data_IF_962759261557
#
_entry.id   IF_962759261557
#
_cell.length_a   1.000
_cell.length_b   1.000
_cell.length_c   1.000
_cell.angle_alpha   90.00
_cell.angle_beta   90.00
_cell.angle_gamma   90.00
#
_symmetry.space_group_name_H-M   'P 1'
#
loop_
_entity.id
_entity.type
_entity.pdbx_description
1 polymer ?
#
# COMPACT_ATOMS: atom_id res chain seq x y z
N UNK A 1 -32.76 2.04 -69.59
CA UNK A 1 -31.54 2.52 -68.66
C UNK A 1 -31.81 3.75 -68.16
N UNK A 2 -32.31 4.55 -68.58
CA UNK A 2 -32.07 6.26 -68.14
C UNK A 2 -33.30 6.44 -67.18
N UNK A 3 -34.22 5.93 -66.77
CA UNK A 3 -35.28 6.65 -65.89
C UNK A 3 -34.85 5.78 -64.23
N UNK A 4 -34.11 5.48 -63.63
CA UNK A 4 -33.58 4.38 -62.44
C UNK A 4 -33.05 5.53 -61.92
N UNK A 5 -32.05 6.31 -62.72
CA UNK A 5 -30.80 7.48 -62.07
C UNK A 5 -31.43 8.51 -61.79
N UNK A 6 -32.49 8.86 -62.54
CA UNK A 6 -33.08 9.87 -61.83
C UNK A 6 -34.11 10.00 -60.31
N UNK A 7 -34.49 9.23 -60.59
CA UNK A 7 -35.01 8.56 -58.76
C UNK A 7 -34.16 8.80 -57.29
N UNK A 8 -33.10 8.25 -57.60
CA UNK A 8 -31.90 8.10 -56.72
C UNK A 8 -31.28 9.33 -56.44
N UNK A 9 -31.38 10.33 -57.33
CA UNK A 9 -30.57 11.48 -57.01
C UNK A 9 -31.41 12.36 -56.63
N UNK A 10 -32.55 12.50 -56.98
CA UNK A 10 -34.08 13.25 -56.34
C UNK A 10 -34.18 12.76 -54.53
N UNK A 11 -33.97 11.26 -54.32
CA UNK A 11 -34.01 10.78 -53.11
C UNK A 11 -32.76 11.58 -52.06
N UNK A 12 -31.63 11.54 -52.86
CA UNK A 12 -30.49 11.96 -52.45
C UNK A 12 -30.21 13.63 -51.77
N UNK A 13 -30.74 14.24 -52.94
CA UNK A 13 -31.05 15.60 -52.51
C UNK A 13 -32.09 16.29 -51.17
N UNK A 14 -33.43 15.05 -51.45
CA UNK A 14 -34.38 14.89 -50.55
C UNK A 14 -33.60 15.22 -49.08
N UNK A 15 -32.67 13.81 -48.94
CA UNK A 15 -32.28 13.69 -47.61
C UNK A 15 -31.25 14.69 -47.34
N UNK A 16 -30.52 15.37 -48.35
CA UNK A 16 -29.42 16.57 -48.33
C UNK A 16 -30.20 17.62 -47.10
N UNK A 17 -30.98 17.55 -47.82
CA UNK A 17 -31.96 19.16 -47.90
C UNK A 17 -32.53 19.06 -46.35
N UNK A 18 -33.21 17.84 -46.05
CA UNK A 18 -33.58 17.80 -44.94
C UNK A 18 -32.59 17.62 -43.30
N UNK A 19 -31.75 17.22 -43.88
CA UNK A 19 -30.18 16.85 -42.62
C UNK A 19 -29.72 18.65 -42.45
N UNK A 20 -29.63 19.11 -43.60
CA UNK A 20 -29.10 20.88 -43.52
C UNK A 20 -30.09 21.74 -42.75
N UNK A 21 -31.48 21.71 -43.29
CA UNK A 21 -32.71 22.37 -42.25
C UNK A 21 -32.62 21.67 -40.69
N UNK A 22 -32.58 20.32 -40.17
CA UNK A 22 -32.46 20.34 -38.61
C UNK A 22 -30.73 20.59 -38.16
N UNK A 23 -29.73 20.91 -39.21
CA UNK A 23 -28.58 21.31 -38.21
C UNK A 23 -28.92 23.21 -38.41
N UNK A 24 -29.75 24.17 -38.83
CA UNK A 24 -29.89 25.25 -38.79
C UNK A 24 -31.48 25.47 -37.75
N UNK A 25 -31.72 24.98 -37.41
CA UNK A 25 -32.65 24.81 -35.81
C UNK A 25 -32.40 25.67 -35.01
N UNK A 26 -32.39 26.61 -34.19
CA UNK A 26 -31.67 26.85 -32.81
C UNK A 26 -31.86 26.02 -31.79
N UNK A 27 -30.60 26.11 -31.78
CA UNK A 27 -30.42 25.52 -30.28
C UNK A 27 -31.51 25.69 -29.02
N UNK A 28 -31.75 25.15 -28.26
CA UNK A 28 -32.89 25.45 -27.16
C UNK A 28 -31.79 25.96 -26.23
N UNK A 29 -32.33 27.50 -25.46
CA UNK A 29 -31.72 27.83 -24.63
C UNK A 29 -30.85 26.40 -23.45
N UNK A 30 -29.79 26.35 -23.03
CA UNK A 30 -29.66 25.45 -22.15
C UNK A 30 -30.55 25.61 -20.59
N UNK A 31 -31.00 24.82 -20.06
CA UNK A 31 -31.40 25.20 -18.60
C UNK A 31 -30.92 26.12 -18.08
N UNK A 32 -32.10 26.90 -16.90
CA UNK A 32 -31.05 27.80 -16.22
C UNK A 32 -30.03 26.54 -14.93
N UNK A 33 -29.08 27.48 -14.61
CA UNK A 33 -28.22 26.61 -13.94
C UNK A 33 -28.69 26.66 -12.38
N UNK A 34 -28.79 25.25 -11.94
CA UNK A 34 -29.10 24.95 -10.63
C UNK A 34 -28.31 26.22 -9.56
N UNK A 35 -28.81 26.45 -8.93
CA UNK A 35 -28.09 27.30 -7.82
C UNK A 35 -27.13 26.26 -7.54
N UNK A 36 -25.97 26.52 -7.63
CA UNK A 36 -24.52 26.27 -6.22
C UNK A 36 -25.08 25.54 -5.29
N UNK A 37 -25.03 24.59 -4.57
CA UNK A 37 -25.30 24.14 -3.40
C UNK A 37 -24.33 24.87 -2.70
N UNK A 38 -25.36 25.85 -1.34
CA UNK A 38 -24.80 26.44 -0.39
C UNK A 38 -23.52 25.87 0.38
N UNK A 39 -22.45 26.71 0.47
CA UNK A 39 -21.07 25.77 1.51
C UNK A 39 -21.86 24.92 2.48
N UNK A 40 -21.73 23.60 2.89
CA UNK A 40 -22.58 22.50 3.66
C UNK A 40 -21.80 24.02 5.38
N UNK A 41 -22.73 23.88 5.87
CA UNK A 41 -22.42 24.93 7.22
C UNK A 41 -21.24 23.70 7.61
N UNK A 42 -19.93 23.97 8.23
CA UNK A 42 -18.91 23.23 8.78
C UNK A 42 -19.79 22.82 10.44
N UNK A 43 -20.00 22.04 10.28
CA UNK A 43 -20.55 20.76 11.42
C UNK A 43 -19.49 20.95 12.31
N UNK A 44 -20.27 21.28 13.73
CA UNK A 44 -18.97 21.44 15.02
C UNK A 44 -18.36 20.21 14.42
N UNK A 45 -16.84 20.15 14.92
CA UNK A 45 -16.03 18.95 14.94
C UNK A 45 -17.12 18.11 15.58
N UNK A 46 -17.32 16.52 15.56
CA UNK A 46 -17.57 15.61 16.25
C UNK A 46 -17.11 15.54 17.49
N UNK A 47 -17.27 15.23 18.84
CA UNK A 47 -16.33 14.71 20.03
C UNK A 47 -15.55 14.03 19.31
N UNK A 48 -13.87 14.62 19.49
CA UNK A 48 -12.86 13.80 19.65
C UNK A 48 -12.96 12.25 19.87
N UNK A 49 -13.15 11.08 19.29
CA UNK A 49 -13.55 9.88 19.87
C UNK A 49 -11.82 9.95 20.66
N UNK A 50 -11.64 8.71 21.25
CA UNK A 50 -10.36 7.94 21.87
C UNK A 50 -9.37 8.17 21.03
N UNK A 51 -8.71 8.73 20.96
CA UNK A 51 -7.20 9.03 20.04
C UNK A 51 -6.66 7.82 19.42
N UNK A 52 -6.42 7.59 18.30
CA UNK A 52 -5.14 6.15 18.16
C UNK A 52 -4.52 6.05 18.89
N UNK A 53 -4.77 4.73 19.28
CA UNK A 53 -3.64 4.19 20.56
C UNK A 53 -2.87 2.98 19.96
N UNK A 54 -1.59 2.68 19.89
CA UNK A 54 -0.51 1.63 19.24
C UNK A 54 -1.29 0.76 19.15
N UNK A 55 -2.28 -0.18 19.90
CA UNK A 55 -2.86 -1.30 20.16
C UNK A 55 -3.83 -1.53 19.35
N UNK A 56 -4.42 -0.07 18.56
CA UNK A 56 -5.04 -0.07 17.53
C UNK A 56 -4.93 -0.31 16.02
N UNK A 57 -2.90 -0.45 16.07
CA UNK A 57 -2.38 -0.75 14.88
C UNK A 57 -1.57 -2.18 14.50
N UNK A 58 -1.91 -2.55 13.35
CA UNK A 58 -1.45 -4.09 13.33
C UNK A 58 -0.37 -4.24 12.41
N UNK A 59 1.18 -4.33 12.88
CA UNK A 59 2.50 -3.72 12.45
C UNK A 59 2.81 -5.48 12.14
N UNK A 60 2.32 -5.43 10.26
CA UNK A 60 2.91 -7.21 9.67
C UNK A 60 4.38 -6.63 9.17
N UNK A 61 5.36 -7.63 9.44
CA UNK A 61 7.00 -7.96 9.13
C UNK A 61 6.76 -9.37 8.48
N UNK A 62 6.93 -9.18 7.66
CA UNK A 62 7.27 -10.22 6.23
C UNK A 62 8.68 -10.28 6.29
N UNK A 63 9.06 -11.76 6.58
CA UNK A 63 10.33 -12.37 6.36
C UNK A 63 10.47 -13.78 5.92
N UNK A 64 11.33 -14.14 6.08
CA UNK A 64 11.87 -15.80 5.59
C UNK A 64 12.99 -16.15 6.85
N UNK A 65 13.00 -17.69 6.95
CA UNK A 65 13.77 -18.42 8.19
C UNK A 65 15.07 -18.06 7.72
N UNK A 66 15.46 -18.02 6.85
CA UNK A 66 17.01 -17.75 6.69
C UNK A 66 17.32 -15.90 6.91
N UNK A 67 16.19 -15.02 7.31
CA UNK A 67 16.83 -13.56 7.71
C UNK A 67 16.62 -13.28 8.79
N UNK A 68 16.17 -14.73 9.98
CA UNK A 68 15.51 -14.52 11.46
C UNK A 68 17.08 -14.02 12.15
N UNK A 69 17.93 -15.01 11.75
CA UNK A 69 19.44 -14.59 12.36
C UNK A 69 19.93 -13.09 12.38
N UNK A 70 20.17 -12.38 10.89
CA UNK A 70 20.78 -11.58 10.75
C UNK A 70 20.10 -9.96 10.30
N UNK A 71 18.45 -10.26 9.77
CA UNK A 71 17.56 -9.32 9.55
C UNK A 71 16.74 -8.62 11.11
N UNK A 72 15.87 -10.13 11.00
CA UNK A 72 14.85 -9.93 12.39
C UNK A 72 14.91 -9.59 13.51
N UNK A 73 16.36 -10.10 14.04
CA UNK A 73 17.51 -10.51 15.41
C UNK A 73 17.43 -8.30 15.04
N UNK A 74 18.15 -7.47 14.65
CA UNK A 74 18.09 -6.15 14.37
C UNK A 74 16.72 -5.41 14.68
N UNK A 75 15.78 -6.30 14.09
CA UNK A 75 14.74 -5.22 14.28
C UNK A 75 13.89 -5.47 15.30
N UNK A 76 14.46 -6.48 15.64
CA UNK A 76 13.53 -7.06 17.47
C UNK A 76 14.59 -6.32 18.44
N UNK A 77 15.91 -6.26 18.56
CA UNK A 77 16.53 -5.18 19.30
C UNK A 77 16.60 -3.88 18.97
N UNK A 78 16.10 -3.11 17.73
CA UNK A 78 15.72 -2.10 17.71
C UNK A 78 14.04 -1.38 17.88
N UNK A 79 13.69 -1.50 16.56
CA UNK A 79 12.27 -0.72 16.89
C UNK A 79 11.28 -1.24 17.01
N UNK A 80 10.94 -2.64 16.86
CA UNK A 80 10.24 -3.66 16.98
C UNK A 80 10.51 -3.51 18.92
N UNK A 81 11.23 -3.32 19.84
CA UNK A 81 11.57 -3.42 20.50
C UNK A 81 10.42 -2.35 21.59
N UNK A 82 9.80 -0.97 20.80
CA UNK A 82 9.47 -0.14 20.96
C UNK A 82 7.75 -0.33 20.85
N UNK A 83 7.96 -1.69 19.97
CA UNK A 83 6.10 -1.63 18.95
C UNK A 83 6.05 -2.82 19.27
N UNK A 84 6.65 -3.49 20.53
CA UNK A 84 6.09 -5.22 20.46
C UNK A 84 4.45 -6.00 20.46
N UNK A 85 3.86 -5.03 21.13
CA UNK A 85 2.01 -5.38 20.88
C UNK A 85 1.16 -5.06 20.16
N UNK A 86 2.27 -4.41 18.85
CA UNK A 86 1.33 -3.74 17.79
C UNK A 86 1.90 -4.72 16.85
N UNK A 87 3.39 -5.43 16.79
CA UNK A 87 3.94 -5.80 15.98
C UNK A 87 3.78 -7.62 16.16
N UNK A 88 3.56 -8.08 14.55
CA UNK A 88 3.48 -9.71 14.30
C UNK A 88 4.36 -10.03 13.09
N UNK A 89 5.30 -11.08 13.16
CA UNK A 89 5.96 -11.46 12.57
C UNK A 89 5.31 -12.41 11.70
N UNK A 90 5.76 -12.70 9.82
CA UNK A 90 5.21 -13.48 9.45
C UNK A 90 6.14 -14.68 8.59
N UNK A 91 6.59 -15.38 8.82
CA UNK A 91 8.06 -16.25 8.11
C UNK A 91 7.40 -17.40 7.74
N UNK A 92 8.44 -18.21 7.01
CA UNK A 92 7.82 -19.56 6.28
C UNK A 92 8.38 -20.40 6.99
N UNK A 93 9.31 -20.35 8.23
CA UNK A 93 9.90 -21.44 9.18
C UNK A 93 9.79 -21.57 10.41
N UNK A 94 9.73 -22.50 11.17
CA UNK A 94 10.28 -22.54 12.38
C UNK A 94 10.84 -21.67 13.54
N UNK A 95 10.95 -21.05 14.13
CA UNK A 95 12.22 -20.95 15.34
C UNK A 95 12.07 -20.70 16.76
N UNK A 96 11.84 -21.33 17.26
CA UNK A 96 11.76 -21.43 18.69
C UNK A 96 11.85 -20.12 19.67
N UNK A 97 13.60 -20.01 19.08
CA UNK A 97 13.97 -19.09 19.89
C UNK A 97 13.73 -17.50 19.74
N UNK A 98 13.24 -17.78 18.25
CA UNK A 98 12.69 -16.28 17.72
C UNK A 98 11.47 -15.68 18.78
N UNK A 99 10.08 -16.81 18.92
CA UNK A 99 9.15 -16.83 18.74
C UNK A 99 9.09 -16.77 20.51
N UNK A 100 10.36 -16.95 21.57
CA UNK A 100 10.34 -16.60 22.68
C UNK A 100 10.73 -15.18 22.92
N UNK A 101 11.48 -14.79 21.99
CA UNK A 101 12.41 -13.29 22.05
C UNK A 101 10.98 -12.39 21.76
N UNK A 102 10.38 -12.22 20.42
CA UNK A 102 8.65 -11.76 20.07
C UNK A 102 8.01 -12.16 20.72
N UNK A 103 8.31 -12.76 22.39
CA UNK A 103 6.61 -13.05 22.90
C UNK A 103 5.36 -13.27 22.57
N UNK A 104 5.58 -15.03 21.48
CA UNK A 104 4.69 -15.62 20.45
C UNK A 104 3.84 -14.80 20.00
N UNK A 105 4.76 -13.64 19.31
CA UNK A 105 3.89 -12.98 17.72
C UNK A 105 4.82 -13.45 16.44
N UNK A 106 5.07 -14.81 16.53
CA UNK A 106 5.97 -15.28 15.13
C UNK A 106 5.15 -15.92 14.53
N UNK A 107 4.36 -15.83 13.18
CA UNK A 107 3.55 -16.60 12.72
C UNK A 107 4.13 -17.42 11.46
N UNK A 108 4.23 -18.89 11.31
CA UNK A 108 4.56 -19.62 10.60
C UNK A 108 3.87 -19.66 9.48
N UNK A 109 3.76 -18.62 8.36
CA UNK A 109 2.88 -19.35 7.21
C UNK A 109 2.44 -20.53 6.54
N UNK A 110 3.26 -21.00 6.60
CA UNK A 110 3.17 -22.32 6.33
C UNK A 110 3.09 -22.22 4.29
N UNK A 111 3.63 -21.23 4.09
CA UNK A 111 3.92 -20.75 2.60
C UNK A 111 5.38 -21.05 2.00
N UNK A 112 5.79 -21.09 0.82
CA UNK A 112 6.67 -21.74 0.69
C UNK A 112 7.78 -20.44 0.76
N UNK A 113 8.94 -20.97 1.02
CA UNK A 113 10.38 -20.39 1.49
C UNK A 113 11.33 -19.63 0.03
N UNK A 114 10.65 -20.71 -1.21
CA UNK A 114 11.20 -20.12 -2.57
C UNK A 114 11.07 -18.70 -2.66
N UNK A 115 11.98 -17.84 -3.07
CA UNK A 115 11.72 -16.52 -3.89
C UNK A 115 10.50 -16.15 -5.31
N UNK A 116 9.37 -16.66 -4.96
CA UNK A 116 8.11 -16.45 -6.12
C UNK A 116 7.09 -15.65 -5.51
N UNK A 117 6.67 -15.20 -6.77
CA UNK A 117 5.45 -14.37 -6.65
C UNK A 117 3.89 -15.01 -5.70
N UNK A 118 3.87 -16.23 -5.86
CA UNK A 118 3.19 -17.19 -5.44
C UNK A 118 3.06 -17.03 -3.65
N UNK A 119 4.54 -16.79 -3.77
CA UNK A 119 5.16 -17.05 -1.82
C UNK A 119 4.78 -16.09 -1.32
N UNK A 120 5.20 -15.30 -2.00
CA UNK A 120 4.78 -13.58 -1.20
C UNK A 120 3.55 -13.26 -1.42
N UNK A 121 2.56 -13.56 -2.36
CA UNK A 121 1.72 -13.40 -2.16
C UNK A 121 0.61 -14.41 -0.78
N UNK A 122 1.25 -15.40 -1.11
CA UNK A 122 0.81 -16.26 -0.07
C UNK A 122 1.12 -15.83 1.66
N UNK A 123 2.05 -15.28 1.62
CA UNK A 123 2.39 -14.60 2.96
C UNK A 123 1.37 -13.57 2.87
N UNK A 124 1.12 -12.57 2.37
CA UNK A 124 0.14 -11.61 2.17
C UNK A 124 -1.10 -11.94 2.70
N UNK A 125 -1.55 -13.05 1.57
CA UNK A 125 -2.80 -13.74 2.13
C UNK A 125 -2.80 -14.06 3.69
N UNK A 126 -2.22 -14.57 4.49
CA UNK A 126 -2.29 -14.96 5.92
C UNK A 126 -1.83 -13.77 6.39
N UNK A 127 -0.91 -12.51 6.53
CA UNK A 127 -1.21 -11.06 7.02
C UNK A 127 -2.31 -10.38 7.07
N UNK A 128 -3.05 -10.26 6.11
CA UNK A 128 -4.68 -10.19 6.01
C UNK A 128 -5.26 -10.45 6.54
N UNK A 129 -5.22 -11.78 6.52
CA UNK A 129 -6.82 -12.72 7.12
C UNK A 129 -6.25 -12.04 9.28
N UNK A 130 -4.91 -12.57 9.24
CA UNK A 130 -4.49 -12.52 10.60
C UNK A 130 -4.97 -10.79 11.26
N UNK A 131 -4.80 -10.05 10.56
CA UNK A 131 -5.19 -8.61 10.12
C UNK A 131 -6.47 -8.61 10.42
N UNK A 132 -7.54 -8.89 9.98
CA UNK A 132 -8.83 -9.28 9.71
C UNK A 132 -9.58 -9.79 11.54
N UNK A 133 -8.63 -11.04 11.84
CA UNK A 133 -9.25 -11.66 13.03
C UNK A 133 -8.82 -10.44 13.59
N UNK A 134 -8.09 -9.84 14.35
CA UNK A 134 -7.18 -9.04 15.86
C UNK A 134 -8.27 -8.07 15.60
N UNK A 135 -9.18 -7.66 14.60
CA UNK A 135 -10.12 -6.47 14.99
C UNK A 135 -9.47 -5.30 15.07
N UNK A 136 -8.05 -5.08 14.76
CA UNK A 136 -7.38 -3.91 15.04
C UNK A 136 -7.75 -3.01 13.42
N UNK A 137 -7.25 -1.59 14.36
CA UNK A 137 -8.66 -0.72 12.62
C UNK A 137 -7.31 -0.45 12.10
N UNK A 138 -6.11 -0.33 12.14
CA UNK A 138 -4.92 -0.55 10.99
C UNK A 138 -4.03 -1.58 10.68
N UNK A 139 -3.99 -1.90 9.45
CA UNK A 139 -3.10 -2.35 9.00
C UNK A 139 -1.86 -2.05 8.55
N UNK A 140 -0.83 -2.70 8.69
CA UNK A 140 0.72 -1.74 8.28
C UNK A 140 1.66 -3.32 7.61
N UNK A 141 1.98 -3.23 6.64
CA UNK A 141 2.60 -4.31 6.17
C UNK A 141 4.08 -3.55 5.67
N UNK A 142 5.00 -4.48 6.16
CA UNK A 142 6.80 -3.58 5.92
C UNK A 142 7.45 -5.08 5.80
N UNK A 143 8.42 -5.22 4.98
CA UNK A 143 9.77 -5.68 5.06
C UNK A 143 10.69 -6.14 5.87
N UNK A 144 11.44 -6.90 6.07
CA UNK A 144 12.29 -7.40 7.20
C UNK A 144 13.62 -6.60 6.93
N UNK A 145 13.51 -5.74 6.03
CA UNK A 145 14.54 -4.48 5.53
C UNK A 145 14.26 -3.38 5.87
N UNK A 146 13.01 -2.86 6.65
CA UNK A 146 12.51 -1.69 7.43
C UNK A 146 12.86 -1.38 8.63
N UNK A 147 12.90 -0.43 8.84
CA UNK A 147 13.00 0.39 10.05
C UNK A 147 11.84 1.23 10.31
N UNK A 148 10.86 0.95 11.23
CA UNK A 148 9.89 1.52 11.22
C UNK A 148 10.02 2.77 12.21
N UNK A 149 10.02 3.89 12.42
CA UNK A 149 9.24 4.58 13.56
C UNK A 149 8.04 4.18 14.27
N UNK A 150 7.82 4.31 14.88
CA UNK A 150 6.09 3.67 16.06
C UNK A 150 5.49 4.75 16.00
N UNK A 151 5.83 6.00 17.00
CA UNK A 151 5.94 7.49 16.92
C UNK A 151 5.37 7.77 15.82
N UNK A 152 6.15 8.01 14.93
CA UNK A 152 5.50 8.71 13.80
C UNK A 152 4.75 8.04 12.53
N UNK A 153 4.53 6.94 12.60
CA UNK A 153 3.45 6.17 12.17
C UNK A 153 2.25 6.16 13.23
N UNK A 154 2.11 6.28 14.27
CA UNK A 154 0.98 6.39 15.04
C UNK A 154 0.56 8.01 14.88
N UNK A 155 1.71 8.79 14.66
CA UNK A 155 0.67 9.91 14.62
C UNK A 155 0.38 10.39 13.06
N UNK A 156 0.93 9.77 12.34
CA UNK A 156 0.67 9.81 10.95
C UNK A 156 -0.54 8.74 10.70
N UNK A 157 -1.26 7.93 11.34
CA UNK A 157 -2.09 7.48 11.02
C UNK A 157 -3.16 8.12 11.68
N UNK A 158 -3.18 8.83 12.98
CA UNK A 158 -3.92 9.74 13.85
C UNK A 158 -4.84 10.82 12.75
N UNK A 159 -4.43 10.88 11.60
CA UNK A 159 -4.62 11.97 10.68
C UNK A 159 -5.90 11.64 10.20
N UNK A 160 -5.80 10.22 10.30
CA UNK A 160 -7.21 9.52 9.06
C UNK A 160 -8.31 8.76 10.33
N UNK A 161 -9.23 8.90 9.64
CA UNK A 161 -10.47 7.89 9.97
C UNK A 161 -10.41 6.76 10.08
N UNK A 162 -10.30 5.79 10.62
CA UNK A 162 -9.94 4.21 10.38
C UNK A 162 -11.46 3.50 10.18
N UNK A 163 -12.15 4.34 9.85
CA UNK A 163 -13.83 3.70 9.22
C UNK A 163 -13.07 4.71 7.47
N UNK A 164 -12.97 5.20 7.45
CA UNK A 164 -12.57 5.58 5.99
C UNK A 164 -11.97 4.70 4.74
N UNK A 165 -12.21 4.69 3.70
CA UNK A 165 -11.15 4.08 2.90
C UNK A 165 -9.62 4.78 2.56
N UNK A 166 -9.21 4.49 3.65
CA UNK A 166 -7.39 5.07 3.19
C UNK A 166 -6.62 3.72 2.88
N UNK A 167 -5.47 3.93 1.55
CA UNK A 167 -4.53 3.34 1.35
C UNK A 167 -3.38 4.03 1.24
N UNK A 168 -2.35 4.04 2.52
CA UNK A 168 -1.96 5.15 2.44
C UNK A 168 0.07 4.31 2.29
N UNK A 169 0.84 5.34 1.30
CA UNK A 169 2.16 4.62 1.04
C UNK A 169 2.82 5.24 0.22
N UNK A 170 4.07 4.62 -0.23
CA UNK A 170 4.61 5.11 -1.00
C UNK A 170 3.99 4.82 -2.58
N UNK A 171 4.01 5.03 -4.12
CA UNK A 171 4.17 5.02 -5.14
C UNK A 171 5.43 4.19 -5.48
N UNK A 172 4.86 3.17 -5.80
CA UNK A 172 6.10 2.51 -6.42
C UNK A 172 6.89 2.69 -7.59
N UNK A 173 6.10 3.32 -8.56
CA UNK A 173 6.37 4.16 -10.16
C UNK A 173 5.88 5.50 -10.07
N UNK A 174 6.27 6.39 -10.81
CA UNK A 174 5.43 7.40 -11.48
C UNK A 174 4.55 7.67 -12.57
N UNK A 175 3.76 6.08 -12.41
CA UNK A 175 2.69 6.33 -13.71
C UNK A 175 2.12 4.80 -12.97
N UNK A 176 0.90 5.00 -13.52
CA UNK A 176 -0.13 3.48 -12.95
C UNK A 176 0.36 2.60 -14.22
N UNK A 177 0.27 1.25 -13.35
CA UNK A 177 0.31 -0.17 -14.21
C UNK A 177 -1.07 -0.67 -14.36
N UNK A 178 -0.72 -1.21 -15.74
CA UNK A 178 -2.47 -1.98 -16.11
C UNK A 178 -1.92 -3.64 -15.56
N UNK A 179 -3.52 -3.85 -15.43
CA UNK A 179 -3.45 -5.15 -15.00
C UNK A 179 -5.22 -5.98 -16.62
N UNK A 180 -4.74 -7.24 -16.73
CA UNK A 180 -5.42 -7.38 -17.66
C UNK A 180 -5.92 -8.95 -17.13
N UNK A 181 -7.39 -8.80 -16.26
CA UNK A 181 -8.00 -10.04 -16.16
C UNK A 181 -8.08 -11.10 -17.06
N UNK A 182 -7.86 -12.38 -16.61
CA UNK A 182 -7.85 -13.86 -17.33
C UNK A 182 -9.06 -14.30 -16.94
N UNK A 183 -9.83 -14.48 -17.58
CA UNK A 183 -11.00 -15.55 -18.11
C UNK A 183 -11.12 -16.86 -18.74
N UNK A 184 -11.47 -17.73 -17.78
CA UNK A 184 -11.28 -18.92 -17.84
C UNK A 184 -12.20 -19.57 -18.98
N UNK A 185 -11.50 -19.64 -20.21
CA UNK A 185 -12.30 -19.72 -21.28
C UNK A 185 -11.62 -18.57 -22.73
N UNK A 186 -11.07 -18.14 -22.86
CA UNK A 186 -9.83 -17.28 -23.43
C UNK A 186 -10.79 -15.58 -23.94
N UNK A 187 -12.08 -15.67 -22.87
CA UNK A 187 -12.21 -13.97 -22.91
C UNK A 187 -11.16 -13.04 -22.52
N UNK A 188 -10.75 -11.94 -23.22
CA UNK A 188 -10.22 -10.91 -22.42
C UNK A 188 -11.13 -9.72 -21.84
N UNK A 189 -11.06 -9.86 -20.46
CA UNK A 189 -11.70 -8.46 -19.47
C UNK A 189 -11.30 -7.34 -19.82
N UNK A 190 -11.85 -6.14 -19.56
CA UNK A 190 -11.36 -5.29 -19.60
C UNK A 190 -9.96 -4.68 -18.59
N UNK A 191 -9.34 -4.09 -19.46
CA UNK A 191 -7.42 -3.48 -18.95
C UNK A 191 -7.72 -2.27 -17.84
N UNK A 192 -7.42 -2.66 -16.48
CA UNK A 192 -7.48 -1.79 -15.62
C UNK A 192 -6.29 -1.36 -14.87
N UNK A 193 -6.27 0.29 -15.46
CA UNK A 193 -5.14 0.82 -14.66
C UNK A 193 -5.72 1.07 -13.09
N UNK A 194 -4.36 1.39 -12.55
CA UNK A 194 -3.90 1.48 -10.84
C UNK A 194 -2.81 1.25 -10.36
N UNK A 195 -2.94 2.47 -9.65
CA UNK A 195 -1.42 3.03 -8.34
C UNK A 195 -1.35 1.43 -7.66
N UNK A 196 0.12 1.46 -7.18
CA UNK A 196 0.30 0.75 -5.88
C UNK A 196 1.49 1.45 -5.22
N UNK A 197 1.32 0.98 -3.60
CA UNK A 197 2.36 1.47 -2.82
C UNK A 197 3.29 0.30 -3.08
N UNK A 198 4.71 0.51 -2.80
CA UNK A 198 5.61 -0.98 -2.88
C UNK A 198 5.36 -1.00 -1.19
N UNK A 199 5.77 -2.31 -1.48
CA UNK A 199 5.64 -3.71 -0.15
C UNK A 199 7.14 -2.97 0.62
N UNK A 200 7.98 -2.87 0.19
CA UNK A 200 9.62 -2.88 0.21
C UNK A 200 9.98 -1.59 0.77
N UNK A 201 8.68 -0.28 0.88
CA UNK A 201 8.48 0.76 1.49
C UNK A 201 7.59 0.75 2.92
N UNK A 202 6.59 -0.13 2.62
CA UNK A 202 5.76 -0.78 3.44
C UNK A 202 4.61 0.07 3.38
N UNK A 203 3.47 0.08 3.70
CA UNK A 203 2.21 0.82 3.44
C UNK A 203 0.88 0.60 4.36
N UNK A 204 0.00 1.11 4.74
CA UNK A 204 -0.88 0.70 5.51
C UNK A 204 -2.83 0.82 4.39
N UNK A 205 -3.37 0.35 5.25
CA UNK A 205 -4.76 0.20 4.87
C UNK A 205 -5.25 0.66 6.36
N UNK A 206 -6.40 1.23 6.02
CA UNK A 206 -7.45 1.36 7.65
C UNK A 206 -8.67 0.48 7.15
N UNK A 207 -9.02 -0.26 8.75
CA UNK A 207 -10.07 -1.30 8.67
C UNK A 207 -10.99 -1.00 7.76
N UNK A 208 -11.30 0.09 7.70
CA UNK A 208 -12.78 0.30 6.94
C UNK A 208 -12.69 -0.11 5.32
N UNK A 209 -11.19 0.64 4.64
CA UNK A 209 -10.99 -0.40 3.41
C UNK A 209 -10.49 -1.76 2.89
N UNK A 210 -10.15 -2.10 4.57
CA UNK A 210 -9.83 -3.81 4.45
C UNK A 210 -11.04 -5.11 4.55
N UNK A 211 -12.13 -4.28 5.36
CA UNK A 211 -13.02 -5.43 5.19
C UNK A 211 -13.70 -4.87 3.95
N UNK A 212 -13.66 -3.97 3.15
CA UNK A 212 -14.38 -3.90 1.75
C UNK A 212 -13.34 -5.07 0.73
N UNK A 213 -12.49 -5.18 0.79
CA UNK A 213 -11.67 -6.28 0.53
C UNK A 213 -11.96 -7.48 0.41
N UNK A 214 -12.75 -8.10 1.54
CA UNK A 214 -12.75 -9.03 1.60
C UNK A 214 -12.97 -10.20 1.05
N UNK A 215 -13.76 -9.90 -0.46
CA UNK A 215 -14.62 -10.64 -1.50
C UNK A 215 -13.39 -10.81 -2.21
N UNK A 216 -12.60 -10.62 -2.29
CA UNK A 216 -10.85 -11.08 -3.11
C UNK A 216 -9.83 -11.35 -2.29
N UNK A 217 -9.66 -10.93 -0.62
CA UNK A 217 -8.70 -11.41 -0.13
C UNK A 217 -8.65 -11.96 1.31
N UNK A 218 -9.93 -12.24 1.77
CA UNK A 218 -10.30 -13.49 2.88
C UNK A 218 -10.49 -14.75 2.45
N UNK A 219 -9.36 -15.53 3.56
CA UNK A 219 -9.95 -17.30 3.32
C UNK A 219 -9.01 -17.63 2.30
N UNK A 220 -7.92 -16.93 1.96
CA UNK A 220 -7.07 -17.28 0.86
C UNK A 220 -7.40 -16.72 -0.70
N UNK A 221 -8.64 -16.55 -0.48
CA UNK A 221 -9.15 -15.37 -2.03
C UNK A 221 -8.18 -14.60 -2.65
N UNK A 222 -7.02 -13.85 -1.67
CA UNK A 222 -6.10 -13.16 -2.32
C UNK A 222 -5.36 -14.22 -3.14
N UNK A 223 -5.06 -15.36 -3.06
CA UNK A 223 -3.95 -15.71 -3.93
C UNK A 223 -4.88 -16.19 -5.41
N UNK A 224 -5.80 -16.45 -5.13
CA UNK A 224 -6.54 -16.52 -6.18
C UNK A 224 -6.64 -15.56 -7.35
N UNK A 225 -6.84 -14.12 -6.61
CA UNK A 225 -6.93 -12.91 -7.44
C UNK A 225 -5.69 -12.42 -7.90
N UNK A 226 -4.35 -13.21 -6.89
CA UNK A 226 -2.90 -13.25 -7.66
C UNK A 226 -2.88 -13.78 -8.63
N UNK A 227 -3.60 -14.85 -8.67
CA UNK A 227 -3.06 -15.88 -9.94
C UNK A 227 -3.85 -15.06 -10.76
N UNK A 228 -5.25 -14.67 -11.05
CA UNK A 228 -6.45 -14.12 -12.02
C UNK A 228 -5.27 -13.05 -12.91
N UNK A 229 -4.25 -12.18 -12.02
CA UNK A 229 -3.96 -10.85 -12.73
C UNK A 229 -2.52 -11.03 -13.09
N UNK A 230 -2.00 -12.34 -12.59
CA UNK A 230 -0.54 -12.60 -12.33
C UNK A 230 0.48 -11.33 -11.47
N UNK A 231 -0.09 -10.86 -10.63
CA UNK A 231 0.54 -9.90 -10.36
C UNK A 231 1.45 -9.85 -8.54
N UNK A 232 2.30 -9.72 -8.56
CA UNK A 232 2.88 -9.73 -7.56
C UNK A 232 2.02 -9.21 -6.42
N UNK A 233 2.34 -9.08 -5.09
CA UNK A 233 1.72 -9.14 -3.49
C UNK A 233 1.50 -7.79 -3.72
N UNK A 234 2.26 -6.74 -3.11
CA UNK A 234 1.64 -5.47 -3.09
C UNK A 234 1.11 -4.49 -4.21
N UNK A 235 1.30 -5.54 -5.65
CA UNK A 235 0.79 -4.63 -6.71
C UNK A 235 -1.23 -5.74 -7.18
N UNK A 236 -1.31 -7.08 -6.22
CA UNK A 236 -2.68 -7.47 -6.47
C UNK A 236 -2.71 -6.68 -5.18
N UNK A 237 -2.27 -5.94 -4.12
CA UNK A 237 -3.15 -4.99 -3.17
C UNK A 237 -3.82 -3.73 -4.27
N UNK A 238 -3.32 -3.05 -4.43
CA UNK A 238 -3.07 -2.01 -5.57
C UNK A 238 -4.22 -2.69 -6.50
N UNK A 239 -4.39 -3.35 -7.21
CA UNK A 239 -5.58 -3.63 -8.01
C UNK A 239 -6.93 -3.97 -7.30
N UNK A 240 -6.59 -4.41 -6.44
CA UNK A 240 -8.19 -4.59 -5.86
C UNK A 240 -8.45 -3.34 -4.84
N UNK A 241 -7.32 -2.36 -4.39
CA UNK A 241 -8.06 -1.21 -3.74
C UNK A 241 -8.32 -0.36 -4.89
N UNK A 242 -7.69 0.15 -6.16
CA UNK A 242 -7.61 1.28 -6.93
C UNK A 242 -8.41 0.74 -8.24
N UNK A 243 -8.01 -0.80 -8.54
CA UNK A 243 -8.51 -1.03 -9.85
C UNK A 243 -10.38 -1.91 -9.61
N UNK A 244 -10.30 -2.30 -8.38
CA UNK A 244 -11.64 -3.22 -8.01
C UNK A 244 -12.93 -2.17 -7.21
N UNK A 245 -12.43 -1.67 -6.26
CA UNK A 245 -12.87 -0.71 -5.03
C UNK A 245 -13.10 1.17 -5.37
N UNK A 246 -12.08 1.36 -6.39
CA UNK A 246 -11.91 2.57 -7.01
C UNK A 246 -11.15 3.60 -5.86
N UNK A 247 -10.57 2.99 -4.48
CA UNK A 247 -10.17 3.73 -3.46
C UNK A 247 -8.48 3.86 -3.74
N UNK A 248 -8.11 5.42 -4.04
CA UNK A 248 -6.76 5.80 -4.58
C UNK A 248 -6.07 6.16 -3.46
N UNK A 249 -4.70 5.79 -4.32
CA UNK A 249 -3.37 5.62 -2.94
C UNK A 249 -2.97 6.88 -2.76
N UNK A 250 -3.02 6.87 -1.15
CA UNK A 250 -2.52 8.28 -0.84
C UNK A 250 -1.09 8.22 -0.56
N UNK A 251 -0.61 8.84 -1.68
CA UNK A 251 1.33 9.08 -1.80
C UNK A 251 1.30 9.69 -0.41
N UNK A 252 2.01 8.97 0.05
CA UNK A 252 3.35 9.43 1.54
C UNK A 252 4.47 9.44 0.84
N UNK A 253 5.25 10.39 1.35
CA UNK A 253 7.26 10.65 1.13
C UNK A 253 7.93 10.32 2.64
N UNK A 254 7.01 9.90 3.72
CA UNK A 254 7.71 9.28 4.68
C UNK A 254 8.06 7.64 4.72
N UNK A 255 7.74 7.06 3.56
CA UNK A 255 7.70 5.75 3.46
C UNK A 255 9.18 5.30 2.63
N UNK A 256 9.97 4.45 2.83
CA UNK A 256 11.03 4.58 2.16
C UNK A 256 11.83 2.81 1.70
N UNK A 257 11.69 2.57 0.48
CA UNK A 257 11.76 1.66 -0.31
C UNK A 257 13.30 1.31 -0.47
N UNK A 258 14.07 -0.05 -0.06
CA UNK A 258 15.25 -0.45 -0.42
C UNK A 258 15.80 -0.05 -1.82
N UNK A 259 14.80 0.09 -2.39
CA UNK A 259 15.24 0.84 -4.27
C UNK A 259 15.73 2.31 -4.13
N UNK A 260 15.20 2.97 -3.48
CA UNK A 260 15.94 4.03 -3.21
C UNK A 260 17.18 4.61 -2.69
N UNK A 261 17.52 5.93 -3.14
CA UNK A 261 18.89 6.96 -2.75
C UNK A 261 18.38 7.65 -1.55
N UNK A 262 18.76 6.93 -0.39
CA UNK A 262 18.53 7.62 1.08
C UNK A 262 19.65 8.24 1.41
N UNK A 263 21.06 8.43 1.07
CA UNK A 263 21.64 9.68 1.03
C UNK A 263 20.97 11.44 0.71
N UNK A 264 20.25 11.37 -0.26
CA UNK A 264 19.61 12.34 -0.34
C UNK A 264 18.97 12.83 0.43
N UNK A 265 18.23 12.22 1.58
CA UNK A 265 17.26 12.35 2.43
C UNK A 265 18.24 13.43 3.29
N UNK A 266 17.42 14.65 4.27
CA UNK A 266 18.48 15.13 4.90
C UNK A 266 18.77 15.09 5.87
N UNK A 267 19.68 15.11 7.11
CA UNK A 267 19.70 14.08 7.88
C UNK A 267 19.09 14.74 8.95
N UNK A 268 18.62 15.80 9.38
CA UNK A 268 17.24 16.55 9.86
C UNK A 268 16.16 15.57 9.71
N UNK A 269 15.22 15.45 8.52
CA UNK A 269 14.30 14.82 8.33
C UNK A 269 14.36 13.26 8.67
N UNK A 270 15.65 12.13 8.45
CA UNK A 270 15.70 11.51 8.50
C UNK A 270 14.49 10.75 9.96
N UNK A 271 14.77 11.48 11.09
CA UNK A 271 13.95 11.15 12.71
C UNK A 271 12.66 11.36 12.23
N UNK A 272 11.74 12.54 11.45
CA UNK A 272 10.60 12.38 10.91
C UNK A 272 9.95 10.86 10.45
N UNK A 273 11.02 10.00 9.52
CA UNK A 273 10.40 9.71 8.36
C UNK A 273 9.60 8.13 9.03
N UNK A 274 8.84 7.33 8.72
CA UNK A 274 7.95 6.28 9.53
C UNK A 274 8.36 5.06 8.72
N UNK A 275 9.13 4.79 7.57
CA UNK A 275 9.81 3.78 7.06
C UNK A 275 11.29 4.14 6.73
N UNK A 276 12.42 3.49 6.70
CA UNK A 276 13.34 3.50 6.43
C UNK A 276 14.11 2.18 5.82
N UNK A 277 14.92 1.98 4.95
CA UNK A 277 15.20 0.73 4.28
C UNK A 277 16.46 0.76 3.89
N UNK A 278 17.21 -0.79 4.14
CA UNK A 278 18.18 -0.85 3.61
C UNK A 278 18.50 -1.81 2.84
N UNK A 279 19.26 -1.46 1.58
CA UNK A 279 19.22 -2.63 0.08
C UNK A 279 20.32 -3.27 0.26
N UNK A 280 21.10 -3.37 1.08
CA UNK A 280 22.24 -4.15 1.62
C UNK A 280 23.78 -3.60 0.32
N UNK A 281 23.78 -4.84 -0.09
CA UNK A 281 25.29 -4.68 -1.33
C UNK A 281 24.89 -4.23 -2.47
N UNK A 282 23.36 -4.96 -2.71
CA UNK A 282 22.94 -4.32 -4.15
C UNK A 282 22.57 -3.24 -4.53
N UNK A 283 22.45 -2.11 -3.21
CA UNK A 283 22.06 -0.53 -3.25
C UNK A 283 22.58 0.13 -2.20
N UNK A 284 24.25 0.44 -2.30
CA UNK A 284 25.05 1.00 -1.44
C UNK A 284 24.28 2.20 -1.30
N UNK A 285 23.22 2.91 -1.87
CA UNK A 285 23.11 4.27 -2.23
C UNK A 285 21.88 4.50 -0.65
N UNK A 286 21.25 3.08 -1.07
CA UNK A 286 20.19 3.36 0.36
C UNK A 286 20.32 2.92 1.62
N UNK A 287 20.92 3.56 2.11
CA UNK A 287 21.33 4.18 3.35
C UNK A 287 21.22 5.42 3.85
N UNK A 288 20.66 5.75 4.97
CA UNK A 288 20.67 7.27 5.70
C UNK A 288 21.56 7.95 6.22
N UNK A 289 22.04 9.22 5.96
CA UNK A 289 23.36 9.59 6.49
C UNK A 289 23.00 10.30 7.92
N UNK A 290 23.07 9.80 9.14
CA UNK A 290 22.42 10.63 10.25
C UNK A 290 24.01 10.32 11.22
N UNK A 291 24.44 11.29 12.08
CA UNK A 291 25.61 11.13 13.14
C UNK A 291 25.10 10.52 14.07
N UNK A 292 26.07 9.18 14.79
CA UNK A 292 25.91 8.68 15.65
C UNK A 292 27.61 8.16 15.90
N UNK A 293 27.17 7.34 17.05
CA UNK A 293 28.43 6.75 17.81
C UNK A 293 28.91 5.28 17.41
N UNK A 294 27.81 4.65 16.31
CA UNK A 294 28.68 3.78 15.49
C UNK A 294 29.15 3.86 14.38
N UNK A 295 30.36 3.28 14.11
CA UNK A 295 30.42 3.10 12.44
C UNK A 295 29.85 2.74 11.38
N UNK A 296 30.03 3.15 10.26
CA UNK A 296 29.27 2.16 9.20
C UNK A 296 29.60 0.94 9.63
N UNK A 297 30.90 0.38 9.38
CA UNK A 297 31.13 -1.23 9.69
C UNK A 297 30.57 -1.53 11.23
N UNK A 298 29.95 -1.30 12.10
CA UNK A 298 29.00 -1.67 13.15
C UNK A 298 28.10 -1.72 13.14
N UNK A 299 27.33 -1.16 12.33
CA UNK A 299 25.71 -0.28 11.90
C UNK A 299 25.96 -0.11 10.42
N UNK A 300 25.83 -0.86 9.49
CA UNK A 300 25.52 -1.06 8.03
C UNK A 300 24.36 -0.13 7.35
N UNK A 301 23.24 -0.59 8.27
CA UNK A 301 21.94 -0.08 8.35
C UNK A 301 21.92 1.05 8.37
N UNK A 302 22.17 1.48 9.32
CA UNK A 302 22.01 2.96 10.01
C UNK A 302 21.06 2.55 11.35
N UNK A 303 20.62 1.46 11.67
CA UNK A 303 18.40 1.19 12.19
C UNK A 303 19.49 1.33 13.26
N UNK A 304 20.95 1.32 13.90
CA UNK A 304 21.01 0.90 15.40
C UNK A 304 21.41 2.29 15.68
N UNK A 305 21.96 3.21 15.02
CA UNK A 305 22.09 4.92 15.02
C UNK A 305 20.84 5.51 15.10
N UNK A 306 19.84 5.46 14.35
CA UNK A 306 18.74 5.82 13.86
C UNK A 306 17.90 5.18 15.77
N UNK A 307 17.88 4.19 15.95
CA UNK A 307 17.23 4.03 17.50
C UNK A 307 17.70 4.85 18.50
N UNK A 308 19.18 4.85 18.49
CA UNK A 308 19.72 5.67 19.23
C UNK A 308 19.21 6.88 19.22
N UNK A 309 19.33 7.58 18.40
CA UNK A 309 18.79 9.30 18.25
C UNK A 309 17.08 9.23 18.91
N UNK A 310 16.77 8.35 17.98
CA UNK A 310 15.04 8.44 18.96
C UNK A 310 14.55 7.71 19.61
N UNK A 311 15.93 7.12 20.70
CA UNK A 311 15.04 6.14 21.80
C UNK A 311 16.57 6.11 22.78
N UNK A 312 17.33 7.19 22.91
CA UNK A 312 18.21 7.31 23.84
C UNK A 312 18.58 6.86 25.15
N UNK A 313 17.08 6.82 25.79
CA UNK A 313 17.03 5.84 26.61
C UNK A 313 17.42 4.25 26.57
N UNK A 314 17.87 3.84 25.50
CA UNK A 314 18.04 2.56 25.30
C UNK A 314 19.43 1.91 26.09
N UNK A 315 19.04 1.36 26.81
CA UNK A 315 20.32 0.46 27.62
C UNK A 315 21.74 0.16 26.77
N UNK A 316 21.43 -0.03 25.30
CA UNK A 316 22.86 -0.31 24.99
C UNK A 316 23.20 0.58 23.68
N UNK A 317 22.62 1.86 23.80
CA UNK A 317 22.74 2.83 23.15
C UNK A 317 24.50 3.55 23.99
N UNK A 318 25.16 3.35 23.26
CA UNK A 318 26.39 4.29 23.85
C UNK A 318 26.52 5.84 24.24
#
# INVERSE_FOLDING_TARGET
>A
MARAGAALCRAGLALAATLAALLLLPRPPPPPRAPAPAPAARGAPAPAGPGLRPDDIFIAVKTTRRNHARRLRLLLRTWISRARRQTFIFTDGEDPELQLQAGGRVINTNCSAVRSRQALCCKMSVEYDKFIESGRKWFCHVDDDNYVNPEGLLQLLSTFSPSQDVYLGRASLDHPIEATERVPGGGTVATVKFWFATGGAGFCLSRGLALKMSPWASLGSFMSTAERVRLPDDCTVGYIVEGLLGARLLHSPLFHSHLENLQRLPPEAVLQQVTLSYGGPENPQNVVSVAGSFSLQQDPTRFQSVHCLLYPDTDWCP
#
